data_IF_778722204703
#
_entry.id   IF_778722204703
#
_cell.length_a   1.000
_cell.length_b   1.000
_cell.length_c   1.000
_cell.angle_alpha   90.00
_cell.angle_beta   90.00
_cell.angle_gamma   90.00
#
_symmetry.space_group_name_H-M   'P 1'
#
loop_
_entity.id
_entity.type
_entity.pdbx_description
1 polymer ?
#
# COMPACT_ATOMS: atom_id res chain seq x y z
N UNK A 1 23.12 39.67 -31.73
CA UNK A 1 22.99 38.49 -31.89
C UNK A 1 21.92 37.61 -31.45
N UNK A 2 20.76 37.73 -31.63
CA UNK A 2 19.92 36.11 -30.72
C UNK A 2 19.79 35.32 -30.89
N UNK A 3 20.04 34.48 -29.56
CA UNK A 3 20.07 33.17 -29.58
C UNK A 3 18.59 32.08 -29.18
N UNK A 4 17.95 31.50 -30.47
CA UNK A 4 16.49 31.10 -30.53
C UNK A 4 16.71 30.24 -29.79
N UNK A 5 16.18 30.14 -28.99
CA UNK A 5 15.73 28.41 -28.25
C UNK A 5 14.56 27.55 -28.95
N UNK A 6 15.12 26.81 -29.40
CA UNK A 6 14.15 25.60 -30.27
C UNK A 6 13.70 24.22 -29.01
N UNK A 7 11.75 24.81 -29.39
CA UNK A 7 11.16 23.75 -28.56
C UNK A 7 11.12 22.31 -29.01
N UNK A 8 11.17 21.33 -28.14
CA UNK A 8 11.49 20.11 -28.38
C UNK A 8 10.21 19.41 -29.07
N UNK A 9 9.86 19.10 -30.09
CA UNK A 9 8.56 18.59 -30.32
C UNK A 9 8.35 17.24 -29.54
N UNK A 10 7.47 16.95 -28.42
CA UNK A 10 7.07 15.47 -28.09
C UNK A 10 6.01 14.62 -29.22
N UNK A 11 6.47 13.53 -29.77
CA UNK A 11 5.76 12.77 -30.69
C UNK A 11 4.73 12.32 -29.84
N UNK A 12 3.68 12.05 -29.85
CA UNK A 12 2.85 10.91 -28.75
C UNK A 12 3.42 9.19 -29.57
N UNK A 13 3.67 9.10 -28.42
CA UNK A 13 3.72 7.21 -28.76
C UNK A 13 2.66 6.27 -29.46
N UNK A 14 2.44 6.31 -30.30
CA UNK A 14 1.61 5.26 -30.99
C UNK A 14 1.45 3.43 -30.57
N UNK A 15 0.29 3.30 -29.17
CA UNK A 15 0.21 1.58 -29.18
C UNK A 15 0.45 0.74 -30.29
N UNK A 16 1.18 -0.21 -29.93
CA UNK A 16 1.46 -1.45 -31.10
C UNK A 16 -0.32 -1.95 -30.90
N UNK A 17 -1.35 -2.28 -32.39
CA UNK A 17 -2.22 -2.78 -32.55
C UNK A 17 -1.94 -4.10 -33.30
N UNK A 18 -1.88 -5.63 -32.73
CA UNK A 18 -1.45 -6.70 -33.13
C UNK A 18 -2.60 -7.69 -32.45
N UNK A 19 -3.77 -7.92 -33.06
CA UNK A 19 -4.81 -8.55 -32.70
C UNK A 19 -4.50 -10.03 -34.05
N UNK A 20 -3.86 -10.89 -33.26
CA UNK A 20 -3.51 -12.25 -33.43
C UNK A 20 -4.75 -13.24 -34.07
N UNK A 21 -5.43 -12.58 -35.64
CA UNK A 21 -7.01 -13.69 -36.02
C UNK A 21 -6.44 -14.76 -36.68
N UNK A 22 -6.99 -15.68 -35.98
CA UNK A 22 -6.92 -17.20 -36.04
C UNK A 22 -8.01 -17.83 -37.37
N UNK A 23 -7.84 -17.18 -38.29
CA UNK A 23 -8.83 -18.05 -39.39
C UNK A 23 -8.82 -19.28 -39.24
N UNK A 24 -10.45 -19.79 -39.36
CA UNK A 24 -10.41 -21.46 -39.66
C UNK A 24 -12.07 -21.34 -40.68
N UNK A 25 -11.11 -22.10 -41.75
CA UNK A 25 -11.79 -22.10 -42.93
C UNK A 25 -13.46 -23.06 -43.05
N UNK A 26 -14.61 -22.87 -43.97
CA UNK A 26 -14.94 -23.56 -44.07
C UNK A 26 -15.99 -24.54 -43.34
N UNK A 27 -17.77 -24.08 -43.98
CA UNK A 27 -18.55 -25.20 -43.72
C UNK A 27 -19.64 -24.29 -44.13
N UNK A 28 -20.81 -24.64 -44.56
CA UNK A 28 -22.17 -24.20 -44.92
C UNK A 28 -23.20 -24.58 -44.80
N UNK A 29 -24.63 -23.95 -44.29
CA UNK A 29 -25.70 -24.35 -44.66
C UNK A 29 -26.14 -25.82 -43.48
N UNK A 30 -27.20 -25.67 -42.68
CA UNK A 30 -28.47 -25.01 -42.36
C UNK A 30 -29.21 -24.80 -41.50
N UNK A 31 -29.80 -24.53 -40.86
CA UNK A 31 -31.53 -24.00 -40.88
C UNK A 31 -31.89 -22.94 -40.25
N UNK A 32 -33.13 -22.56 -40.82
CA UNK A 32 -34.39 -22.23 -40.65
C UNK A 32 -34.73 -21.11 -39.08
N UNK A 33 -35.66 -20.43 -39.32
CA UNK A 33 -35.76 -19.05 -38.39
C UNK A 33 -36.87 -19.59 -37.49
N UNK A 34 -37.32 -18.33 -36.53
CA UNK A 34 -38.23 -18.04 -36.71
C UNK A 34 -38.11 -16.25 -35.88
N UNK A 35 -39.20 -15.51 -37.20
CA UNK A 35 -39.10 -13.65 -36.81
C UNK A 35 -39.69 -13.32 -35.68
N UNK A 36 -39.44 -12.06 -35.42
CA UNK A 36 -40.09 -11.24 -34.61
C UNK A 36 -39.75 -9.88 -34.84
N UNK A 37 -40.53 -8.98 -36.39
CA UNK A 37 -41.06 -8.01 -36.02
C UNK A 37 -40.32 -7.37 -36.18
N UNK A 38 -40.21 -5.71 -37.49
CA UNK A 38 -39.91 -4.98 -37.61
C UNK A 38 -40.78 -4.22 -36.45
N UNK A 39 -40.35 -2.69 -36.19
CA UNK A 39 -41.22 -1.62 -35.51
C UNK A 39 -40.34 -0.12 -36.24
N UNK A 40 -40.24 0.18 -37.26
CA UNK A 40 -39.52 1.70 -37.50
C UNK A 40 -40.66 2.69 -36.85
N UNK A 41 -39.38 3.51 -36.03
CA UNK A 41 -40.43 4.38 -35.47
C UNK A 41 -39.18 5.60 -34.91
N UNK A 42 -39.06 6.53 -35.76
CA UNK A 42 -37.97 7.61 -35.89
C UNK A 42 -38.56 8.40 -33.83
N UNK A 43 -37.38 8.07 -33.62
CA UNK A 43 -36.80 8.69 -32.10
C UNK A 43 -35.52 9.51 -31.56
N UNK A 44 -35.31 10.49 -32.31
CA UNK A 44 -33.64 11.19 -31.99
C UNK A 44 -33.42 10.74 -30.62
N UNK A 45 -33.21 9.72 -30.27
CA UNK A 45 -32.57 9.36 -28.82
C UNK A 45 -30.98 10.24 -28.94
N UNK A 46 -30.92 10.75 -27.73
CA UNK A 46 -29.72 12.00 -27.71
C UNK A 46 -29.08 10.44 -27.26
N UNK A 47 -28.02 10.54 -28.18
CA UNK A 47 -26.65 9.40 -27.11
C UNK A 47 -26.61 10.20 -26.44
N UNK A 48 -26.79 10.21 -24.49
CA UNK A 48 -26.21 10.65 -23.92
C UNK A 48 -24.58 9.94 -23.58
N UNK A 49 -23.76 10.44 -23.84
CA UNK A 49 -22.23 10.01 -23.92
C UNK A 49 -22.31 9.94 -22.41
N UNK A 50 -22.71 9.08 -22.08
CA UNK A 50 -22.10 8.44 -20.73
C UNK A 50 -20.60 8.45 -20.54
N UNK A 51 -20.59 9.45 -19.63
CA UNK A 51 -18.78 9.41 -19.46
C UNK A 51 -18.29 8.26 -19.11
N UNK A 52 -17.56 7.88 -19.77
CA UNK A 52 -17.00 6.65 -18.71
C UNK A 52 -16.14 6.72 -18.01
N UNK A 53 -16.43 7.31 -16.61
CA UNK A 53 -15.64 6.87 -15.83
C UNK A 53 -14.55 6.27 -15.77
N UNK A 54 -13.36 6.46 -16.06
CA UNK A 54 -12.00 5.72 -15.54
C UNK A 54 -11.97 5.29 -14.42
N UNK A 55 -12.29 3.60 -14.31
CA UNK A 55 -11.61 2.95 -12.82
C UNK A 55 -10.47 3.53 -12.12
N UNK A 56 -10.42 4.57 -11.33
CA UNK A 56 -9.24 4.77 -10.39
C UNK A 56 -8.23 3.39 -10.38
N UNK A 57 -7.03 3.87 -10.73
CA UNK A 57 -6.43 2.68 -10.68
C UNK A 57 -6.18 1.83 -9.20
N UNK A 58 -5.98 0.66 -8.70
CA UNK A 58 -5.56 -0.34 -7.56
C UNK A 58 -4.73 -0.91 -7.71
N UNK A 59 -3.86 -0.86 -6.83
CA UNK A 59 -2.97 -1.87 -6.96
C UNK A 59 -2.87 -3.15 -6.48
N UNK A 60 -2.26 -4.35 -7.01
CA UNK A 60 -2.62 -5.64 -6.07
C UNK A 60 -2.21 -5.57 -4.57
N UNK A 61 -2.70 -6.45 -4.08
CA UNK A 61 -2.89 -6.71 -2.75
C UNK A 61 -1.17 -7.20 -2.43
N UNK A 62 -0.61 -6.42 -1.57
CA UNK A 62 0.45 -6.36 -1.29
C UNK A 62 1.88 -5.59 -1.70
N UNK A 63 1.28 -4.72 -3.12
CA UNK A 63 2.10 -4.11 -4.10
C UNK A 63 2.60 -2.91 -3.39
N UNK A 64 1.50 -2.07 -2.36
CA UNK A 64 1.65 -0.96 -1.55
C UNK A 64 2.33 -1.12 -0.12
N UNK A 65 2.30 -2.54 0.20
CA UNK A 65 2.84 -2.86 1.47
C UNK A 65 4.41 -3.04 1.08
N UNK A 66 4.91 -3.52 0.15
CA UNK A 66 6.17 -4.04 0.02
C UNK A 66 6.98 -2.52 -0.71
N UNK A 67 6.12 -1.75 -0.73
CA UNK A 67 6.94 0.27 -1.36
C UNK A 67 6.96 0.45 0.33
N UNK A 68 6.51 0.25 1.02
CA UNK A 68 6.18 0.77 1.92
C UNK A 68 7.03 0.46 3.21
N UNK A 69 7.93 -1.27 3.19
CA UNK A 69 8.84 -1.48 3.52
C UNK A 69 10.28 -0.85 2.72
N UNK A 70 10.12 -0.85 1.54
CA UNK A 70 11.31 -0.49 0.92
C UNK A 70 11.83 0.72 1.76
N UNK A 71 10.63 1.90 1.35
CA UNK A 71 10.36 3.42 2.37
C UNK A 71 10.95 3.45 3.67
N UNK A 72 10.56 2.86 4.55
CA UNK A 72 11.22 2.62 5.85
C UNK A 72 12.23 2.32 6.19
N UNK A 73 12.39 1.01 5.34
CA UNK A 73 14.35 0.45 5.14
C UNK A 73 15.27 1.38 5.01
N UNK A 74 14.68 2.03 4.40
CA UNK A 74 15.52 3.34 3.55
C UNK A 74 15.80 4.25 4.68
N UNK A 75 15.00 4.73 5.43
CA UNK A 75 14.65 6.27 5.80
C UNK A 75 14.98 5.55 7.58
N UNK A 76 15.58 6.65 8.21
CA UNK A 76 15.61 6.42 9.91
C UNK A 76 14.48 7.20 11.03
N UNK A 77 13.65 8.03 9.84
CA UNK A 77 12.95 9.23 10.25
C UNK A 77 12.19 8.41 11.43
N UNK A 78 11.69 9.06 13.12
CA UNK A 78 10.82 8.65 13.90
C UNK A 78 9.23 7.98 12.89
N UNK A 79 8.56 6.87 13.66
CA UNK A 79 7.01 6.59 12.83
C UNK A 79 6.68 6.89 13.69
N UNK A 80 6.39 7.10 15.37
CA UNK A 80 5.42 7.49 16.09
C UNK A 80 5.51 9.00 16.54
N UNK A 81 3.95 9.01 16.53
CA UNK A 81 3.80 10.56 15.95
C UNK A 81 4.31 11.31 17.88
N UNK A 82 5.26 12.01 17.90
CA UNK A 82 6.22 12.59 19.19
C UNK A 82 5.13 13.32 19.90
N UNK A 83 4.05 14.08 20.08
CA UNK A 83 3.63 14.27 20.94
C UNK A 83 2.37 13.26 21.29
N UNK A 84 1.78 12.30 21.47
CA UNK A 84 1.16 10.98 21.42
C UNK A 84 2.33 10.27 22.37
N UNK A 85 3.14 10.22 22.36
CA UNK A 85 4.50 9.38 22.89
C UNK A 85 5.13 10.28 24.02
N UNK A 86 5.04 11.79 24.25
CA UNK A 86 5.12 12.36 25.13
C UNK A 86 4.08 11.96 26.56
N UNK A 87 3.18 12.39 25.76
CA UNK A 87 1.77 11.86 26.53
C UNK A 87 1.79 10.79 27.66
N UNK A 88 2.42 9.95 26.92
CA UNK A 88 2.58 8.13 27.22
C UNK A 88 3.61 8.01 28.34
N UNK A 89 4.93 9.17 27.77
CA UNK A 89 6.20 8.73 28.75
C UNK A 89 5.97 9.45 30.36
N UNK A 90 5.03 10.47 29.93
CA UNK A 90 4.83 11.60 31.38
C UNK A 90 4.01 10.98 32.48
N UNK A 91 2.69 10.02 31.63
CA UNK A 91 1.93 9.45 32.28
C UNK A 91 2.43 8.69 33.18
N UNK A 92 3.23 7.35 32.32
CA UNK A 92 4.19 6.17 32.81
C UNK A 92 5.14 6.76 34.31
N UNK A 93 5.43 7.81 33.94
CA UNK A 93 6.92 8.54 34.68
C UNK A 93 5.83 9.22 35.96
N UNK A 94 4.89 9.41 35.89
CA UNK A 94 3.78 9.66 36.84
C UNK A 94 3.38 9.07 37.92
N UNK A 95 2.87 7.44 37.40
CA UNK A 95 2.78 6.02 37.42
C UNK A 95 4.38 5.62 38.47
N UNK A 96 5.39 5.27 38.23
CA UNK A 96 6.90 5.35 38.88
C UNK A 96 6.65 5.98 39.64
N UNK A 97 7.13 7.28 39.65
CA UNK A 97 7.63 8.22 40.52
C UNK A 97 6.63 9.01 41.62
N UNK A 98 5.38 8.25 41.52
CA UNK A 98 4.75 9.01 42.19
C UNK A 98 4.26 10.88 41.87
N UNK A 99 4.45 11.21 41.28
CA UNK A 99 4.64 12.21 40.16
C UNK A 99 5.37 13.52 41.20
N UNK A 100 7.03 12.89 41.33
CA UNK A 100 7.82 13.65 41.64
C UNK A 100 8.35 14.04 40.67
N UNK A 101 8.78 13.08 39.73
CA UNK A 101 9.53 13.69 38.05
C UNK A 101 8.16 14.01 37.03
N UNK A 102 8.87 15.53 36.75
CA UNK A 102 8.11 15.99 36.00
C UNK A 102 8.59 16.50 34.53
N UNK A 103 10.23 16.79 34.75
CA UNK A 103 10.81 17.37 33.98
C UNK A 103 11.58 17.07 32.73
N UNK A 104 11.25 17.16 31.84
CA UNK A 104 12.47 16.40 30.71
C UNK A 104 13.14 17.35 29.73
N UNK A 105 14.43 16.70 29.72
CA UNK A 105 15.08 17.94 28.65
C UNK A 105 14.32 16.77 26.69
N UNK A 106 14.56 18.34 26.07
CA UNK A 106 13.86 17.37 24.71
C UNK A 106 14.94 16.48 24.13
N UNK A 107 15.87 16.28 24.27
CA UNK A 107 16.80 15.26 24.05
C UNK A 107 16.49 14.12 24.95
N UNK A 108 16.69 13.99 25.96
CA UNK A 108 16.03 12.73 26.79
C UNK A 108 14.39 11.94 26.09
N UNK A 109 13.13 13.04 25.76
CA UNK A 109 12.06 11.83 25.09
C UNK A 109 12.37 11.66 23.84
N UNK A 110 13.43 12.72 22.73
CA UNK A 110 13.67 11.87 21.56
C UNK A 110 14.75 10.61 21.79
N UNK A 111 15.48 10.38 22.90
CA UNK A 111 16.52 8.94 22.65
C UNK A 111 15.30 7.99 23.21
N UNK A 112 14.42 8.23 23.84
CA UNK A 112 13.35 7.49 24.75
C UNK A 112 12.30 7.04 23.56
N UNK A 113 12.21 8.01 23.10
CA UNK A 113 11.65 6.86 21.25
C UNK A 113 12.36 6.65 20.04
N UNK A 114 13.43 6.86 19.88
CA UNK A 114 14.80 5.95 19.54
C UNK A 114 14.48 5.04 19.43
N UNK A 115 14.79 4.36 21.34
CA UNK A 115 14.71 3.41 21.56
C UNK A 115 13.85 2.47 21.62
N UNK A 116 12.34 3.21 22.13
CA UNK A 116 11.83 2.51 22.03
C UNK A 116 11.03 1.59 20.74
N UNK A 117 11.40 2.84 19.16
CA UNK A 117 11.12 2.34 18.20
C UNK A 117 11.97 1.22 17.23
N UNK A 118 13.36 1.08 18.17
CA UNK A 118 14.21 0.21 17.45
C UNK A 118 13.92 -0.96 18.32
N UNK A 119 13.35 -0.83 19.81
CA UNK A 119 13.18 -1.83 20.42
C UNK A 119 11.74 -2.93 19.85
N UNK A 120 10.53 -1.91 19.31
CA UNK A 120 9.71 -2.52 18.48
C UNK A 120 9.85 -2.95 17.11
N UNK A 121 11.03 -2.32 16.09
CA UNK A 121 11.27 -3.07 14.81
C UNK A 121 12.01 -4.37 15.12
N UNK A 122 12.84 -4.88 16.30
CA UNK A 122 13.44 -5.72 16.61
C UNK A 122 13.06 -7.24 17.18
N UNK A 123 11.57 -6.38 17.67
CA UNK A 123 10.71 -7.36 18.41
C UNK A 123 9.69 -7.91 16.67
N UNK A 124 9.67 -7.10 15.97
CA UNK A 124 8.75 -7.08 14.51
C UNK A 124 9.52 -8.04 13.61
N UNK A 125 11.10 -7.85 13.65
CA UNK A 125 11.35 -8.78 13.00
C UNK A 125 11.72 -10.10 13.28
N UNK A 126 11.75 -10.19 14.51
CA UNK A 126 11.75 -11.93 15.38
C UNK A 126 10.49 -12.30 15.17
N UNK A 127 9.36 -11.54 15.36
CA UNK A 127 7.99 -12.14 14.98
C UNK A 127 7.18 -12.43 13.72
N UNK A 128 8.42 -11.77 12.87
CA UNK A 128 8.23 -11.93 10.86
C UNK A 128 8.67 -13.19 10.46
N UNK A 129 9.87 -13.52 10.96
CA UNK A 129 11.02 -15.00 11.18
C UNK A 129 9.77 -16.27 11.72
N UNK A 130 8.97 -15.92 12.81
CA UNK A 130 8.11 -17.06 13.70
C UNK A 130 6.83 -17.10 12.72
N UNK A 131 6.40 -16.01 12.34
CA UNK A 131 5.54 -16.13 11.35
C UNK A 131 5.63 -17.19 9.75
N UNK A 132 6.86 -16.57 9.99
CA UNK A 132 7.60 -17.50 8.48
C UNK A 132 7.50 -19.06 8.43
N UNK A 133 8.16 -19.44 9.44
CA UNK A 133 8.49 -20.53 10.44
C UNK A 133 6.88 -21.42 10.38
N UNK A 134 5.50 -20.79 10.50
CA UNK A 134 4.24 -21.02 10.07
C UNK A 134 4.07 -21.10 9.10
N UNK A 135 4.63 -21.20 8.02
CA UNK A 135 4.33 -20.87 6.82
C UNK A 135 3.05 -20.34 6.54
N UNK A 136 2.71 -18.49 7.36
CA UNK A 136 2.27 -17.53 7.05
C UNK A 136 2.90 -16.42 6.85
N UNK A 137 2.12 -15.52 5.99
CA UNK A 137 2.51 -14.52 5.89
C UNK A 137 2.38 -13.10 7.11
N UNK A 138 1.21 -13.36 7.26
CA UNK A 138 0.40 -12.17 8.35
C UNK A 138 1.28 -12.72 10.42
N UNK A 139 1.92 -11.49 10.71
CA UNK A 139 2.02 -11.53 12.06
C UNK A 139 0.96 -12.02 12.67
N UNK A 140 1.03 -12.37 13.64
CA UNK A 140 -0.01 -12.72 14.80
C UNK A 140 0.14 -12.37 16.55
N UNK A 141 -0.58 -12.41 17.32
CA UNK A 141 -0.08 -12.05 18.51
C UNK A 141 1.10 -13.54 19.13
N UNK A 142 0.57 -14.63 18.96
CA UNK A 142 1.37 -15.89 19.24
C UNK A 142 2.78 -16.27 18.66
N UNK A 143 3.20 -14.98 17.30
CA UNK A 143 4.59 -14.94 17.09
C UNK A 143 5.27 -13.60 18.03
N UNK A 144 4.44 -12.82 18.18
CA UNK A 144 4.90 -11.79 19.30
C UNK A 144 5.54 -12.69 20.62
N UNK A 145 4.55 -13.20 21.22
CA UNK A 145 4.78 -14.25 22.29
C UNK A 145 5.71 -14.88 22.01
N UNK A 146 5.51 -15.64 21.24
CA UNK A 146 6.74 -16.61 21.18
C UNK A 146 7.94 -16.14 20.80
N UNK A 147 8.47 -14.96 19.79
CA UNK A 147 9.52 -14.31 20.09
C UNK A 147 9.81 -13.55 21.32
N UNK A 148 9.23 -13.22 22.43
CA UNK A 148 9.51 -12.86 23.52
C UNK A 148 9.99 -13.74 24.13
N UNK A 149 9.29 -14.97 24.40
CA UNK A 149 9.36 -16.21 25.27
C UNK A 149 10.81 -17.00 24.93
N UNK A 150 10.99 -17.43 23.42
CA UNK A 150 12.30 -17.84 23.30
C UNK A 150 13.78 -16.46 23.44
N UNK A 151 13.19 -15.28 23.38
CA UNK A 151 14.04 -14.39 23.98
C UNK A 151 14.68 -14.36 25.27
N UNK A 152 13.36 -14.64 26.09
CA UNK A 152 13.61 -14.28 27.81
C UNK A 152 14.04 -13.03 28.28
N UNK A 153 15.41 -12.33 28.17
CA UNK A 153 15.67 -11.10 29.52
C UNK A 153 15.47 -10.39 28.23
N UNK A 154 16.24 -10.36 27.18
CA UNK A 154 16.35 -9.23 26.08
C UNK A 154 14.90 -8.90 25.73
N UNK A 155 13.82 -9.20 26.23
CA UNK A 155 12.38 -8.76 25.85
C UNK A 155 11.65 -8.56 26.77
N UNK A 156 12.48 -8.70 28.27
CA UNK A 156 11.03 -8.83 29.79
C UNK A 156 11.44 -7.56 30.15
#
# INVERSE_FOLDING_TARGET
MARTKHQAVRKPTQKPKKKLQFERAGGASTSATPERNAGTGGGAAARVTRARVEKKHRWRPGTVALREIRKYQKSTEPLIPFAPFVRVVKELTGFITDWRIGRYTPEALLALQEAAEFHLIELFEVANLCAIHARRVTVMQKDIQLARRIGGKRWA
#
